data_IF_028515806838
#
_entry.id   IF_028515806838
#
_cell.length_a   1.000
_cell.length_b   1.000
_cell.length_c   1.000
_cell.angle_alpha   90.00
_cell.angle_beta   90.00
_cell.angle_gamma   90.00
#
_symmetry.space_group_name_H-M   'P 1'
#
loop_
_entity.id
_entity.type
_entity.pdbx_description
1 polymer ?
#
# COMPACT_ATOMS: atom_id res chain seq x y z
N UNK A 1 32.55 13.31 -34.79
CA UNK A 1 31.54 12.02 -34.64
C UNK A 1 30.82 12.01 -33.05
N UNK A 2 29.76 12.57 -33.17
CA UNK A 2 28.90 12.72 -32.13
C UNK A 2 28.04 11.76 -31.73
N UNK A 3 28.34 10.60 -30.72
CA UNK A 3 28.25 10.87 -28.99
C UNK A 3 26.72 10.57 -28.52
N UNK A 4 27.29 9.20 -27.94
CA UNK A 4 26.49 8.90 -26.60
C UNK A 4 25.25 7.69 -26.78
N UNK A 5 25.40 6.80 -26.40
CA UNK A 5 24.43 5.37 -26.20
C UNK A 5 23.16 5.74 -25.48
N UNK A 6 22.22 5.34 -26.00
CA UNK A 6 20.76 5.28 -25.14
C UNK A 6 20.83 4.94 -24.08
N UNK A 7 21.24 5.45 -22.91
CA UNK A 7 20.69 4.88 -21.17
C UNK A 7 19.69 5.51 -20.72
N UNK A 8 18.67 4.35 -21.37
CA UNK A 8 16.96 4.31 -20.28
C UNK A 8 17.63 3.99 -19.30
N UNK A 9 18.10 4.73 -18.51
CA UNK A 9 18.67 3.96 -17.30
C UNK A 9 18.23 4.26 -15.77
N UNK A 10 17.32 5.19 -15.79
CA UNK A 10 17.15 6.23 -14.60
C UNK A 10 16.12 5.14 -13.52
N UNK A 11 16.98 4.33 -12.90
CA UNK A 11 16.50 3.41 -11.75
C UNK A 11 17.25 4.14 -10.63
N UNK A 12 16.49 5.45 -10.38
CA UNK A 12 16.92 6.16 -9.17
C UNK A 12 15.90 5.42 -8.07
N UNK A 13 16.05 4.54 -7.02
CA UNK A 13 14.84 4.51 -6.27
C UNK A 13 14.84 5.89 -5.15
N UNK A 14 13.63 6.21 -5.61
CA UNK A 14 13.00 7.59 -5.02
C UNK A 14 13.23 7.39 -3.79
N UNK A 15 13.80 8.53 -3.14
CA UNK A 15 13.56 8.54 -1.90
C UNK A 15 12.38 8.43 -0.99
N UNK A 16 12.15 7.12 -0.07
CA UNK A 16 10.72 6.97 0.53
C UNK A 16 10.80 8.46 1.14
N UNK A 17 9.91 9.11 1.12
CA UNK A 17 9.84 10.16 1.92
C UNK A 17 9.04 9.39 3.07
N UNK A 18 9.87 9.95 4.55
CA UNK A 18 9.24 9.23 5.63
C UNK A 18 8.45 10.11 6.50
N UNK A 19 7.94 11.60 5.91
CA UNK A 19 7.37 12.30 6.66
C UNK A 19 5.26 12.47 6.41
N UNK A 20 4.66 12.85 7.13
CA UNK A 20 3.05 12.85 6.96
C UNK A 20 3.07 14.54 6.48
N UNK A 21 2.38 14.39 5.60
CA UNK A 21 2.25 15.85 4.56
C UNK A 21 0.74 16.68 5.36
N UNK A 22 0.71 17.92 5.18
CA UNK A 22 -0.20 18.84 5.52
C UNK A 22 -1.60 18.64 4.94
N UNK A 23 -2.51 19.15 5.75
CA UNK A 23 -3.62 18.92 4.80
C UNK A 23 -3.94 19.35 3.78
N UNK A 24 -4.40 19.72 2.54
CA UNK A 24 -4.77 20.42 2.00
C UNK A 24 -3.56 20.78 0.76
N UNK A 25 -2.27 20.62 1.20
CA UNK A 25 -0.88 20.69 -0.03
C UNK A 25 -0.90 20.40 -1.31
N UNK A 26 -0.90 21.08 -2.33
CA UNK A 26 -0.73 20.73 -3.59
C UNK A 26 0.45 19.62 -3.39
N UNK A 27 -0.20 18.74 -4.09
CA UNK A 27 0.66 17.37 -4.80
C UNK A 27 0.77 17.11 -6.16
N UNK A 28 1.89 17.19 -6.42
CA UNK A 28 2.18 16.90 -8.31
C UNK A 28 2.08 15.84 -8.34
N UNK A 29 1.69 15.19 -9.72
CA UNK A 29 1.43 14.55 -10.58
C UNK A 29 2.77 13.20 -9.61
N UNK A 30 3.72 13.47 -9.87
CA UNK A 30 4.59 12.39 -9.07
C UNK A 30 5.00 11.81 -7.77
N UNK A 31 4.47 12.90 -7.41
CA UNK A 31 4.39 12.96 -5.66
C UNK A 31 2.93 11.94 -5.46
N UNK A 32 1.70 12.14 -6.29
CA UNK A 32 0.53 10.85 -6.40
C UNK A 32 1.12 9.80 -6.45
N UNK A 33 1.90 9.61 -7.92
CA UNK A 33 2.36 7.88 -8.52
C UNK A 33 3.36 7.46 -7.36
N UNK A 34 4.10 7.99 -6.87
CA UNK A 34 5.22 7.53 -5.94
C UNK A 34 4.17 7.47 -4.51
N UNK A 35 3.62 7.97 -4.13
CA UNK A 35 2.62 7.26 -2.83
C UNK A 35 1.66 5.92 -2.92
N UNK A 36 0.91 6.83 -4.70
CA UNK A 36 0.27 5.38 -4.85
C UNK A 36 1.19 4.38 -5.18
N UNK A 37 1.99 4.44 -5.48
CA UNK A 37 3.59 3.01 -5.48
C UNK A 37 4.03 2.22 -4.01
N UNK A 38 4.04 3.45 -3.54
CA UNK A 38 4.10 2.98 -1.70
C UNK A 38 3.12 1.98 -1.46
N UNK A 39 2.19 2.22 -1.55
CA UNK A 39 0.59 1.64 -1.32
C UNK A 39 0.65 0.19 -1.35
N UNK A 40 0.91 0.36 -3.35
CA UNK A 40 1.31 -1.20 -4.06
C UNK A 40 2.27 -2.03 -3.34
N UNK A 41 3.22 -1.35 -3.27
CA UNK A 41 4.40 -1.67 -2.53
C UNK A 41 3.82 -2.76 -1.35
N UNK A 42 3.50 -1.91 -0.57
CA UNK A 42 3.41 -2.17 1.00
C UNK A 42 2.21 -3.69 1.32
N UNK A 43 1.08 -3.33 0.09
CA UNK A 43 0.14 -4.65 0.12
C UNK A 43 0.61 -5.47 -0.91
N UNK A 44 1.26 -5.57 -1.83
CA UNK A 44 2.33 -6.87 -2.09
C UNK A 44 3.42 -7.38 -1.26
N UNK A 45 3.78 -6.64 -0.71
CA UNK A 45 4.41 -7.42 0.66
C UNK A 45 3.55 -8.19 1.64
N UNK A 46 2.46 -7.48 1.90
CA UNK A 46 1.88 -7.69 3.10
C UNK A 46 1.69 -9.31 2.23
N UNK A 47 0.89 -9.37 1.10
CA UNK A 47 0.00 -10.50 0.83
C UNK A 47 1.18 -11.62 0.67
N UNK A 48 2.62 -11.21 -0.08
CA UNK A 48 3.72 -12.25 0.05
C UNK A 48 3.70 -12.52 0.95
N UNK A 49 4.08 -12.11 2.69
CA UNK A 49 4.31 -12.68 3.81
C UNK A 49 3.38 -13.69 3.67
N UNK A 50 1.79 -13.12 3.88
CA UNK A 50 0.68 -14.27 3.97
C UNK A 50 1.08 -15.83 3.37
N UNK A 51 1.00 -15.64 1.85
CA UNK A 51 1.16 -16.40 1.06
C UNK A 51 2.16 -17.45 1.60
N UNK A 52 3.42 -16.77 1.92
CA UNK A 52 4.64 -17.38 2.10
C UNK A 52 4.42 -18.79 3.09
N UNK A 53 3.23 -18.70 4.27
CA UNK A 53 2.92 -19.35 5.32
C UNK A 53 2.01 -19.87 5.21
N UNK A 54 1.34 -19.90 3.86
CA UNK A 54 -0.10 -20.90 3.72
C UNK A 54 0.00 -22.24 3.06
N UNK A 55 -1.10 -23.17 3.56
CA UNK A 55 -2.52 -22.71 3.71
C UNK A 55 -2.57 -22.85 4.96
N UNK A 56 -1.90 -23.25 6.51
CA UNK A 56 -1.82 -23.54 7.67
C UNK A 56 -1.19 -22.69 8.16
N UNK A 57 -1.43 -21.20 8.90
CA UNK A 57 -0.66 -20.87 9.87
C UNK A 57 -0.56 -21.18 10.98
N UNK A 58 0.39 -21.71 11.65
CA UNK A 58 0.46 -21.91 13.13
C UNK A 58 0.58 -20.36 13.60
N UNK A 59 0.26 -20.36 15.13
CA UNK A 59 0.59 -19.43 15.75
C UNK A 59 1.89 -18.72 16.71
N UNK A 60 3.06 -19.92 16.06
CA UNK A 60 4.43 -19.53 16.36
C UNK A 60 5.14 -18.63 14.77
N UNK A 61 4.10 -19.52 13.71
CA UNK A 61 4.56 -18.72 12.32
C UNK A 61 4.03 -17.28 12.12
N UNK A 62 2.99 -17.19 13.02
CA UNK A 62 1.65 -15.87 13.09
C UNK A 62 2.65 -14.85 13.12
N UNK A 63 2.84 -14.81 14.84
CA UNK A 63 4.05 -14.47 15.35
C UNK A 63 5.61 -14.05 14.68
N UNK A 64 5.78 -15.10 14.15
CA UNK A 64 7.19 -15.02 13.52
C UNK A 64 7.12 -13.88 12.35
N UNK A 65 5.97 -13.90 11.83
CA UNK A 65 5.70 -13.08 10.24
C UNK A 65 4.88 -11.26 10.95
N UNK A 66 4.14 -11.48 12.00
CA UNK A 66 4.02 -10.30 12.31
C UNK A 66 5.11 -8.73 12.17
N UNK A 67 6.26 -8.99 12.39
CA UNK A 67 6.80 -7.65 12.32
C UNK A 67 6.75 -7.13 10.81
N UNK A 68 6.60 -8.22 9.95
CA UNK A 68 6.68 -8.24 8.39
C UNK A 68 5.27 -7.60 7.99
N UNK A 69 4.46 -8.19 8.51
CA UNK A 69 2.81 -7.17 8.25
C UNK A 69 2.45 -6.33 8.54
N UNK A 70 3.74 -5.91 10.15
CA UNK A 70 3.18 -5.01 10.29
C UNK A 70 3.88 -3.82 9.70
N UNK A 71 5.29 -3.78 9.60
CA UNK A 71 6.21 -2.71 8.49
C UNK A 71 5.19 -2.42 6.90
N UNK A 72 4.68 -2.99 6.14
CA UNK A 72 3.99 -3.42 5.04
C UNK A 72 2.41 -2.29 5.48
N UNK A 73 1.98 -2.86 6.54
CA UNK A 73 0.99 -1.90 7.32
C UNK A 73 1.16 -0.46 7.57
N UNK A 74 2.20 -0.31 7.95
CA UNK A 74 2.57 1.18 7.90
C UNK A 74 2.86 1.63 6.81
N UNK A 75 3.61 0.94 6.32
CA UNK A 75 4.04 1.55 5.19
C UNK A 75 2.88 2.22 3.76
N UNK A 76 1.56 1.17 4.42
CA UNK A 76 0.47 1.58 3.22
C UNK A 76 -0.35 2.92 3.91
N UNK A 77 -0.28 2.75 5.43
CA UNK A 77 -0.80 3.89 6.30
C UNK A 77 -0.21 5.15 6.08
N UNK A 78 1.11 5.29 5.66
CA UNK A 78 1.91 6.27 5.05
C UNK A 78 1.39 6.82 3.75
N UNK A 79 1.65 6.15 3.19
CA UNK A 79 0.42 6.07 1.85
C UNK A 79 -0.48 7.07 1.82
N UNK A 80 -1.65 6.08 2.71
CA UNK A 80 -2.72 6.39 2.45
C UNK A 80 -3.19 8.03 3.18
N UNK A 81 -2.19 8.17 4.61
CA UNK A 81 -2.05 9.70 5.21
C UNK A 81 -1.21 10.33 4.32
N UNK A 82 -0.65 10.21 3.20
CA UNK A 82 -0.15 11.58 2.02
C UNK A 82 -1.05 11.64 1.02
N UNK A 83 -2.02 10.45 0.31
CA UNK A 83 -2.30 10.90 -0.46
C UNK A 83 -4.10 11.40 -0.44
N UNK A 84 -4.14 10.82 1.27
CA UNK A 84 -5.93 11.66 1.82
C UNK A 84 -5.57 13.12 2.04
N UNK A 85 -4.06 13.73 2.53
CA UNK A 85 -4.17 15.30 2.94
C UNK A 85 -3.69 15.38 1.22
N UNK A 86 -3.26 15.32 0.05
CA UNK A 86 -2.84 16.10 -1.06
C UNK A 86 -3.99 16.37 -1.65
N UNK A 87 -4.08 17.17 -2.40
CA UNK A 87 -5.14 17.82 -3.74
C UNK A 87 -4.03 17.69 -4.86
N UNK A 88 -4.68 17.50 -5.73
CA UNK A 88 -4.05 17.46 -7.51
C UNK A 88 -4.81 18.48 -8.15
N UNK A 89 -4.20 19.31 -9.19
CA UNK A 89 -4.69 20.28 -10.02
C UNK A 89 -4.66 19.64 -11.27
N UNK A 90 -4.71 18.43 -11.42
CA UNK A 90 -4.97 17.88 -12.45
C UNK A 90 -6.43 17.21 -11.82
N UNK A 91 -7.51 17.17 -12.84
CA UNK A 91 -9.00 16.70 -12.49
C UNK A 91 -8.72 15.17 -12.63
N UNK A 92 -8.34 14.76 -13.47
CA UNK A 92 -8.78 13.19 -13.35
C UNK A 92 -7.78 12.30 -12.36
N UNK A 93 -6.55 12.89 -11.97
CA UNK A 93 -5.98 12.25 -10.82
C UNK A 93 -6.46 12.76 -9.55
N UNK A 94 -7.52 14.03 -9.37
CA UNK A 94 -8.23 14.16 -8.45
C UNK A 94 -9.36 13.26 -7.92
N UNK A 95 -10.09 12.91 -9.18
CA UNK A 95 -11.04 12.06 -9.30
C UNK A 95 -10.32 10.74 -8.75
N UNK A 96 -9.41 10.05 -9.38
CA UNK A 96 -8.73 8.98 -9.47
C UNK A 96 -8.70 8.46 -8.10
N UNK A 97 -8.24 9.66 -7.14
CA UNK A 97 -7.59 10.45 -5.77
C UNK A 97 -8.59 9.76 -4.92
N UNK A 98 -9.87 10.64 -5.19
CA UNK A 98 -11.33 10.09 -4.37
C UNK A 98 -11.77 9.25 -4.57
N UNK A 99 -11.95 8.79 -5.35
CA UNK A 99 -12.24 7.48 -5.56
C UNK A 99 -11.44 6.18 -5.31
N UNK A 100 -9.71 6.41 -4.97
CA UNK A 100 -9.17 5.19 -4.30
C UNK A 100 -8.94 5.41 -2.76
N UNK A 101 -8.84 6.59 -2.24
CA UNK A 101 -8.37 7.02 -0.76
C UNK A 101 -9.23 6.36 0.65
N UNK A 102 -10.63 6.06 -0.36
CA UNK A 102 -11.52 5.20 0.23
C UNK A 102 -11.28 4.28 1.13
N UNK A 103 -11.01 3.27 -0.42
CA UNK A 103 -10.65 1.66 -0.36
C UNK A 103 -9.39 1.71 0.15
N UNK A 104 -8.56 2.46 0.06
CA UNK A 104 -6.66 2.21 0.67
C UNK A 104 -7.45 2.30 2.33
N UNK A 105 -8.12 3.36 2.43
CA UNK A 105 -7.88 3.64 4.12
C UNK A 105 -8.56 2.11 4.76
N UNK A 106 -9.70 1.80 4.36
CA UNK A 106 -10.42 0.26 4.47
C UNK A 106 -9.08 -0.62 4.62
N UNK A 107 -8.40 -1.13 3.86
CA UNK A 107 -6.78 -1.84 3.00
C UNK A 107 -6.00 -1.41 4.32
N UNK A 108 -5.84 -0.25 5.02
CA UNK A 108 -4.67 0.16 5.81
C UNK A 108 -5.41 -0.77 6.87
N UNK A 109 -6.42 -0.39 7.70
CA UNK A 109 -7.11 -1.07 8.69
C UNK A 109 -7.58 -2.27 8.79
N UNK A 110 -7.23 -2.87 7.81
CA UNK A 110 -7.28 -4.73 7.59
C UNK A 110 -6.41 -4.86 7.99
N UNK A 111 -4.76 -4.54 7.19
CA UNK A 111 -3.46 -4.62 7.06
C UNK A 111 -3.22 -4.69 8.72
N UNK A 112 -3.73 -3.09 9.53
CA UNK A 112 -2.97 -2.85 10.51
C UNK A 112 -3.72 -4.16 11.50
N UNK A 113 -4.82 -4.52 11.51
CA UNK A 113 -5.74 -5.62 12.14
C UNK A 113 -4.88 -6.91 12.15
N UNK A 114 -5.09 -7.35 10.75
CA UNK A 114 -3.66 -8.57 10.89
C UNK A 114 -2.67 -8.46 11.48
N UNK A 115 -1.96 -7.57 11.07
CA UNK A 115 -0.74 -7.41 11.64
C UNK A 115 -0.46 -7.76 13.32
N UNK A 116 -1.89 -7.01 13.92
CA UNK A 116 -2.00 -7.52 15.37
C UNK A 116 -2.77 -8.65 15.20
N UNK A 117 -3.62 -9.41 14.77
CA UNK A 117 -3.87 -10.87 14.89
C UNK A 117 -2.89 -11.60 15.08
N UNK A 118 -1.56 -11.11 13.99
CA UNK A 118 -0.30 -12.18 13.89
C UNK A 118 0.41 -12.55 15.40
N UNK A 119 0.77 -10.76 15.63
CA UNK A 119 1.57 -10.81 16.89
C UNK A 119 1.09 -11.21 18.05
N UNK A 120 -0.49 -11.30 17.62
CA UNK A 120 -1.10 -12.03 18.97
C UNK A 120 -1.22 -13.56 19.09
N UNK A 121 -0.69 -14.29 17.34
CA UNK A 121 -0.78 -15.00 16.95
C UNK A 121 -2.20 -16.02 16.52
N UNK A 122 -3.20 -14.94 16.79
CA UNK A 122 -4.73 -14.68 16.64
C UNK A 122 -5.11 -15.53 15.00
N UNK A 123 -4.60 -16.97 14.98
CA UNK A 123 -4.93 -17.63 13.38
C UNK A 123 -6.35 -17.72 12.68
N UNK A 124 -6.92 -17.75 13.63
CA UNK A 124 -8.27 -17.50 13.17
C UNK A 124 -9.01 -16.22 12.57
N UNK A 125 -8.84 -15.49 13.37
CA UNK A 125 -8.67 -14.19 12.88
C UNK A 125 -7.95 -14.00 11.87
N UNK A 126 -6.54 -13.64 11.76
CA UNK A 126 -5.65 -13.41 11.00
C UNK A 126 -6.05 -14.56 9.46
N UNK A 127 -7.00 -15.64 9.10
CA UNK A 127 -7.38 -15.96 7.83
C UNK A 127 -8.94 -15.40 8.01
N UNK A 128 -9.41 -14.86 8.53
CA UNK A 128 -11.24 -14.70 8.45
C UNK A 128 -11.05 -12.96 8.08
N UNK A 129 -9.30 -12.47 8.25
CA UNK A 129 -9.42 -10.91 7.23
C UNK A 129 -9.40 -11.28 5.85
N UNK A 130 -8.77 -12.00 5.59
CA UNK A 130 -7.99 -12.71 4.13
C UNK A 130 -9.30 -12.46 3.27
N UNK A 131 -10.65 -12.71 3.11
CA UNK A 131 -11.48 -12.40 2.07
C UNK A 131 -11.78 -10.42 1.89
N UNK A 132 -11.97 -10.08 2.99
CA UNK A 132 -12.03 -8.83 3.14
C UNK A 132 -10.14 -7.96 2.84
N UNK A 133 -9.38 -8.29 2.73
CA UNK A 133 -8.17 -7.93 1.70
C UNK A 133 -8.29 -7.98 0.52
N UNK A 134 -8.70 -9.25 -0.32
CA UNK A 134 -9.14 -9.59 -1.12
C UNK A 134 -9.80 -8.75 -2.32
N UNK A 135 -10.73 -8.76 -1.50
CA UNK A 135 -12.48 -7.51 -2.12
C UNK A 135 -11.63 -5.86 -2.16
N UNK A 136 -11.45 -5.86 -1.00
CA UNK A 136 -10.41 -4.82 -1.05
C UNK A 136 -9.42 -4.22 -2.62
N UNK A 137 -8.76 -5.25 -2.55
CA UNK A 137 -7.53 -5.37 -3.25
C UNK A 137 -8.12 -5.21 -4.72
N UNK A 138 -9.45 -5.81 -5.18
CA UNK A 138 -10.36 -6.17 -6.14
C UNK A 138 -10.60 -5.01 -6.65
N UNK A 139 -11.41 -4.43 -5.63
CA UNK A 139 -12.15 -2.95 -5.75
C UNK A 139 -11.23 -1.32 -5.96
N UNK A 140 -10.19 -1.88 -5.68
CA UNK A 140 -8.98 -0.70 -5.51
C UNK A 140 -8.38 -0.81 -6.94
N UNK A 141 -8.59 -2.39 -7.49
CA UNK A 141 -7.72 -2.74 -9.01
C UNK A 141 -8.55 -2.28 -10.02
N UNK A 142 -9.85 -2.46 -9.38
CA UNK A 142 -11.06 -1.87 -10.54
C UNK A 142 -11.32 -0.52 -10.72
N UNK A 143 -11.30 0.31 -9.26
CA UNK A 143 -11.23 1.64 -9.14
C UNK A 143 -9.67 2.43 -9.64
N UNK A 144 -9.02 1.70 -9.82
CA UNK A 144 -7.65 2.10 -10.99
C UNK A 144 -7.46 2.07 -12.24
N UNK A 145 -8.62 1.15 -12.52
CA UNK A 145 -8.48 0.63 -14.16
C UNK A 145 -9.56 1.46 -15.15
N UNK A 146 -10.68 2.09 -14.31
CA UNK A 146 -11.88 2.94 -14.47
C UNK A 146 -11.40 4.58 -14.60
N UNK A 147 -10.73 5.17 -13.79
CA UNK A 147 -9.73 6.52 -14.21
C UNK A 147 -9.12 6.58 -15.14
#
# INVERSE_FOLDING_TARGET
MIGVAAGCGGSDPLPTPTTTRPAGSAVDPRGYLADSALAAQGIRGYLATLEGVAPEVTPVEARRIAPALQEDADRVALAFGRLSAGRLDDARLEEQRTAVTPILGELAKTMDRGAQAAAEGRTRQLVALLPALRTGLETLRTSLAAG
#
